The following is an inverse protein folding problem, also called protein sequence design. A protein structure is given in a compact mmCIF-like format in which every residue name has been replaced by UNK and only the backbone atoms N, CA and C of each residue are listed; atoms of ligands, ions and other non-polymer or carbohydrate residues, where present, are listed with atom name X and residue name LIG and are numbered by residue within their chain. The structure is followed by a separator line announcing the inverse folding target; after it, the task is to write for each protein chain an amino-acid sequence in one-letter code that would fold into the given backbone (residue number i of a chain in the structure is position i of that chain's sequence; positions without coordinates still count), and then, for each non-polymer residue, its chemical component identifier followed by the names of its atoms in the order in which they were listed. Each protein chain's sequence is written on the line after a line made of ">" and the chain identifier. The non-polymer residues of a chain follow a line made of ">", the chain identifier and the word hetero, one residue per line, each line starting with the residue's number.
data_IF_431464907692
#
_entry.id   IF_431464907692
#
_cell.length_a   1.000
_cell.length_b   1.000
_cell.length_c   1.000
_cell.angle_alpha   90.00
_cell.angle_beta   90.00
_cell.angle_gamma   90.00
#
_symmetry.space_group_name_H-M   'P 1'
#
loop_
_entity.id
_entity.type
_entity.pdbx_description
1 polymer ?
#
# COMPACT_ATOMS: atom_id res chain seq x y z
N UNK A 1 35.08 17.45 6.18
CA UNK A 1 33.75 17.86 6.35
C UNK A 1 32.93 16.45 5.48
N UNK A 2 32.30 15.49 6.17
CA UNK A 2 31.27 15.04 5.19
C UNK A 2 29.87 15.25 4.61
N UNK A 3 29.63 15.58 3.34
CA UNK A 3 28.38 16.11 3.02
C UNK A 3 27.32 15.95 3.26
N UNK A 4 27.20 15.01 4.30
CA UNK A 4 26.17 14.66 5.45
C UNK A 4 25.86 15.58 6.57
N UNK A 5 26.92 16.01 7.02
CA UNK A 5 27.34 16.98 8.49
C UNK A 5 27.43 18.50 7.65
N UNK A 6 27.25 18.67 6.15
CA UNK A 6 26.94 19.70 6.14
C UNK A 6 25.80 20.11 5.95
N UNK A 7 24.62 18.92 5.34
CA UNK A 7 23.30 19.05 4.83
C UNK A 7 22.49 19.04 6.88
N UNK A 8 23.38 18.36 7.59
CA UNK A 8 22.53 18.78 8.94
C UNK A 8 22.32 20.19 9.56
N UNK A 9 23.75 20.56 9.37
CA UNK A 9 23.66 22.24 9.57
C UNK A 9 22.67 22.85 9.17
N UNK A 10 22.49 22.60 7.77
CA UNK A 10 21.53 23.64 6.67
C UNK A 10 19.80 23.81 7.85
N UNK A 11 19.92 21.96 7.90
CA UNK A 11 18.28 21.83 8.35
C UNK A 11 18.54 21.94 9.74
N UNK A 12 19.27 22.52 10.82
CA UNK A 12 19.13 22.99 12.36
C UNK A 12 19.12 24.23 11.53
N UNK A 13 20.36 25.11 11.10
CA UNK A 13 19.57 26.32 10.76
C UNK A 13 18.37 26.87 10.09
N UNK A 14 17.30 26.33 9.34
CA UNK A 14 16.58 26.46 8.73
C UNK A 14 15.38 26.26 10.01
N UNK A 15 15.73 25.75 11.41
CA UNK A 15 14.51 25.52 11.85
C UNK A 15 14.68 26.86 13.17
N UNK A 16 15.72 27.08 13.34
CA UNK A 16 16.36 27.97 14.18
C UNK A 16 15.80 29.80 13.43
N UNK A 17 15.78 30.06 12.62
CA UNK A 17 15.09 31.33 11.62
C UNK A 17 13.52 31.41 11.93
N UNK A 18 13.14 29.99 11.64
CA UNK A 18 11.33 29.96 12.12
C UNK A 18 11.09 31.27 13.62
N UNK A 19 12.13 31.18 14.74
CA UNK A 19 12.14 31.21 16.27
C UNK A 19 11.33 32.86 16.13
N UNK A 20 12.17 33.66 15.13
CA UNK A 20 12.61 35.47 15.28
C UNK A 20 11.40 35.91 14.17
N UNK A 21 10.77 35.30 13.78
CA UNK A 21 9.70 36.02 12.57
C UNK A 21 8.00 35.32 12.70
N UNK A 22 7.57 35.84 13.59
CA UNK A 22 6.23 35.74 14.02
C UNK A 22 5.34 37.10 14.89
N UNK A 23 5.56 37.87 13.63
CA UNK A 23 4.34 39.48 13.41
C UNK A 23 3.54 38.74 13.12
N UNK A 24 2.17 38.57 14.05
CA UNK A 24 1.07 38.63 13.94
C UNK A 24 0.14 39.76 12.89
N UNK A 25 -0.22 39.42 12.08
CA UNK A 25 -1.04 40.14 11.35
C UNK A 25 -2.30 39.72 11.40
N UNK A 26 -3.55 40.40 12.34
CA UNK A 26 -4.99 40.42 12.07
C UNK A 26 -5.52 41.00 11.31
N UNK A 27 -5.71 40.02 10.36
CA UNK A 27 -7.26 40.44 9.15
C UNK A 27 -8.78 39.99 9.66
N UNK A 28 -9.28 41.03 9.49
CA UNK A 28 -10.60 41.20 9.55
C UNK A 28 -11.56 40.20 8.45
N UNK A 29 -12.49 39.92 8.66
CA UNK A 29 -13.20 38.69 7.41
C UNK A 29 -14.67 39.70 7.99
N UNK A 30 -15.11 40.45 6.48
CA UNK A 30 -16.65 40.62 6.57
C UNK A 30 -17.68 39.87 5.72
N UNK A 31 -19.13 39.58 6.13
CA UNK A 31 -19.79 38.64 5.74
C UNK A 31 -20.77 38.07 4.01
N UNK A 32 -21.12 36.94 4.58
CA UNK A 32 -21.97 36.44 2.75
C UNK A 32 -22.67 37.00 2.57
N UNK A 33 -23.76 37.15 1.32
CA UNK A 33 -25.03 36.73 1.42
C UNK A 33 -25.32 35.67 0.43
N UNK A 34 -26.63 34.41 0.38
CA UNK A 34 -27.00 34.03 0.51
C UNK A 34 -27.96 33.87 -0.79
N UNK A 35 -28.09 32.59 -1.72
CA UNK A 35 -28.69 32.82 -3.05
C UNK A 35 -29.11 31.41 -3.59
N UNK A 36 -30.54 30.88 -3.29
CA UNK A 36 -30.82 29.55 -3.26
C UNK A 36 -31.31 29.39 -4.90
N UNK A 37 -31.38 29.09 -6.36
CA UNK A 37 -32.04 28.20 -7.13
C UNK A 37 -31.98 27.22 -7.37
N UNK A 38 -32.98 26.31 -7.79
CA UNK A 38 -33.41 24.95 -8.12
C UNK A 38 -33.44 24.61 -9.41
N UNK A 39 -33.25 23.01 -9.57
CA UNK A 39 -33.75 22.15 -10.66
C UNK A 39 -33.35 22.19 -12.31
N UNK A 40 -33.26 21.43 -12.87
CA UNK A 40 -33.71 19.84 -13.46
C UNK A 40 -32.91 18.81 -14.10
N UNK A 41 -33.36 17.39 -14.66
CA UNK A 41 -33.13 16.25 -15.08
C UNK A 41 -33.34 16.45 -16.27
N UNK A 42 -32.61 16.11 -17.15
CA UNK A 42 -33.04 15.20 -18.35
C UNK A 42 -32.22 14.23 -19.09
N UNK A 43 -33.08 13.01 -19.10
CA UNK A 43 -32.66 11.39 -20.00
C UNK A 43 -32.48 11.27 -21.27
N UNK A 44 -31.61 10.39 -21.88
CA UNK A 44 -31.82 9.64 -23.08
C UNK A 44 -30.56 10.49 -24.39
N UNK A 45 -30.39 9.15 -25.29
CA UNK A 45 -30.42 7.95 -25.77
C UNK A 45 -29.36 7.35 -25.79
N UNK A 46 -29.08 6.61 -26.74
CA UNK A 46 -28.04 5.49 -27.10
C UNK A 46 -27.27 4.99 -28.16
N UNK A 47 -26.02 5.29 -28.65
CA UNK A 47 -25.08 4.41 -30.04
C UNK A 47 -25.39 4.83 -31.33
N UNK A 48 -24.23 4.57 -31.97
CA UNK A 48 -22.83 3.25 -31.49
C UNK A 48 -21.35 3.65 -32.54
N UNK A 49 -20.75 2.95 -32.03
CA UNK A 49 -19.27 2.86 -32.77
C UNK A 49 -18.33 3.61 -32.92
N UNK A 50 -17.00 4.05 -31.69
CA UNK A 50 -16.00 3.87 -32.81
C UNK A 50 -14.48 3.46 -31.71
N UNK A 51 -14.14 3.07 -32.38
CA UNK A 51 -12.50 2.12 -31.83
C UNK A 51 -11.64 3.22 -31.76
N UNK A 52 -11.30 3.68 -30.65
CA UNK A 52 -9.91 3.71 -29.94
C UNK A 52 -10.33 3.65 -28.66
N UNK A 53 -9.14 2.97 -27.80
CA UNK A 53 -9.10 2.78 -26.56
C UNK A 53 -8.82 3.54 -25.31
N UNK A 54 -10.05 4.69 -25.17
CA UNK A 54 -9.84 5.47 -23.89
C UNK A 54 -10.06 4.07 -22.63
N UNK A 55 -9.79 4.41 -21.32
CA UNK A 55 -9.66 4.17 -20.61
C UNK A 55 -10.78 3.65 -19.54
N UNK A 56 -11.41 2.44 -20.40
CA UNK A 56 -12.37 2.04 -20.57
C UNK A 56 -13.26 0.81 -20.05
N UNK A 57 -11.88 0.63 -18.79
CA UNK A 57 -12.64 -0.28 -17.88
C UNK A 57 -11.73 -0.69 -17.03
N UNK A 58 -11.74 -0.05 -15.88
CA UNK A 58 -11.37 0.08 -14.92
C UNK A 58 -12.43 -0.05 -14.01
N UNK A 59 -12.60 -1.37 -13.33
CA UNK A 59 -14.15 -2.07 -12.50
C UNK A 59 -14.09 -0.75 -11.83
N UNK A 60 -15.06 0.06 -11.67
CA UNK A 60 -15.90 1.00 -10.82
C UNK A 60 -15.45 0.35 -9.51
N UNK A 61 -15.31 1.22 -9.09
CA UNK A 61 -14.96 1.17 -6.97
C UNK A 61 -17.04 1.00 -6.58
N UNK A 62 -17.49 -0.14 -6.98
CA UNK A 62 -18.81 -0.38 -6.61
C UNK A 62 -18.52 -0.93 -5.09
N UNK A 63 -17.79 -0.50 -4.37
CA UNK A 63 -17.40 -0.93 -2.47
C UNK A 63 -17.68 0.44 -1.99
N UNK A 64 -18.35 0.95 -2.54
CA UNK A 64 -18.88 2.75 -1.74
C UNK A 64 -20.30 2.42 -1.79
N UNK A 65 -21.01 1.49 -1.92
CA UNK A 65 -22.52 1.41 -1.39
C UNK A 65 -22.97 -0.15 -1.25
N UNK A 66 -21.70 -0.69 -1.41
CA UNK A 66 -22.54 -2.65 -0.49
C UNK A 66 -22.85 -1.81 0.87
N UNK A 67 -23.93 -2.03 1.39
CA UNK A 67 -24.25 -2.24 2.50
C UNK A 67 -24.75 -3.65 3.18
N UNK A 68 -23.00 -3.51 3.77
CA UNK A 68 -22.98 -5.01 4.10
C UNK A 68 -24.06 -5.18 5.43
N UNK A 69 -24.49 -6.62 5.77
CA UNK A 69 -25.41 -7.13 7.03
C UNK A 69 -24.55 -7.56 7.75
N UNK A 70 -23.80 -6.79 8.85
CA UNK A 70 -22.73 -7.56 9.60
C UNK A 70 -23.50 -8.44 10.65
N UNK A 71 -24.89 -8.44 10.70
CA UNK A 71 -25.61 -8.69 11.70
C UNK A 71 -25.13 -9.00 13.25
N UNK A 72 -25.57 -9.48 14.23
CA UNK A 72 -25.45 -9.45 15.59
C UNK A 72 -23.82 -9.14 15.97
N UNK A 73 -23.40 -8.07 16.29
CA UNK A 73 -21.83 -7.77 16.56
C UNK A 73 -21.67 -8.18 17.74
N UNK A 74 -20.39 -9.24 18.41
CA UNK A 74 -20.59 -9.37 19.62
C UNK A 74 -19.01 -9.24 20.06
N UNK A 75 -18.54 -8.30 20.54
CA UNK A 75 -16.93 -8.01 21.34
C UNK A 75 -16.73 -9.14 22.06
N UNK A 76 -15.76 -10.43 21.67
CA UNK A 76 -15.37 -11.34 22.99
C UNK A 76 -14.40 -10.29 24.06
N UNK A 77 -15.23 -10.87 25.10
CA UNK A 77 -14.33 -10.00 26.27
C UNK A 77 -12.84 -10.92 26.85
N UNK A 78 -12.12 -10.11 27.16
CA UNK A 78 -10.94 -11.31 27.99
C UNK A 78 -9.84 -12.46 26.86
N UNK A 79 -9.58 -11.49 25.80
CA UNK A 79 -9.27 -12.29 24.49
C UNK A 79 -7.60 -12.22 25.32
N UNK A 80 -7.06 -13.52 25.44
CA UNK A 80 -5.44 -13.38 25.44
C UNK A 80 -4.86 -13.43 23.97
N UNK A 81 -4.39 -12.42 23.66
CA UNK A 81 -3.36 -12.74 22.16
C UNK A 81 -1.89 -12.78 22.56
N UNK A 82 -1.55 -12.42 23.71
CA UNK A 82 0.14 -13.24 23.70
C UNK A 82 -0.01 -14.34 24.09
N UNK A 83 -1.26 -15.62 24.35
CA UNK A 83 -1.01 -17.34 24.15
C UNK A 83 -0.95 -17.56 22.88
N UNK A 84 -0.51 -18.38 22.59
CA UNK A 84 -0.44 -19.45 21.03
C UNK A 84 -2.33 -19.81 21.04
N UNK A 85 -2.65 -19.72 19.63
CA UNK A 85 -3.91 -20.12 19.54
C UNK A 85 -3.88 -21.21 18.49
N UNK A 86 -4.72 -22.30 19.18
CA UNK A 86 -5.19 -23.18 18.00
C UNK A 86 -6.35 -23.39 17.61
N UNK A 87 -6.39 -24.09 16.84
CA UNK A 87 -7.90 -24.19 15.54
C UNK A 87 -8.85 -24.36 17.01
N UNK A 88 -8.78 -25.28 18.06
CA UNK A 88 -10.04 -24.90 18.90
C UNK A 88 -10.28 -23.60 19.80
N UNK A 89 -9.25 -22.88 19.73
CA UNK A 89 -9.13 -21.60 20.66
C UNK A 89 -10.10 -20.47 19.43
N UNK A 90 -9.41 -20.69 18.50
CA UNK A 90 -9.99 -19.77 17.25
C UNK A 90 -11.56 -20.48 17.08
N UNK A 91 -12.03 -21.94 16.88
CA UNK A 91 -13.48 -22.09 16.69
C UNK A 91 -14.52 -21.66 17.85
N UNK A 92 -14.05 -21.73 18.70
CA UNK A 92 -14.42 -21.10 20.33
C UNK A 92 -14.47 -19.74 20.35
N UNK A 93 -13.23 -18.85 19.52
CA UNK A 93 -13.65 -17.36 19.26
C UNK A 93 -14.35 -16.81 18.45
N UNK A 94 -14.77 -17.57 17.11
CA UNK A 94 -15.19 -17.53 16.26
C UNK A 94 -17.10 -18.02 16.39
N UNK A 95 -17.11 -18.96 17.46
CA UNK A 95 -18.58 -18.90 18.20
C UNK A 95 -19.11 -18.01 19.09
N UNK A 96 -17.88 -17.88 19.63
CA UNK A 96 -18.25 -16.94 20.68
C UNK A 96 -18.61 -15.20 20.12
N UNK A 97 -17.95 -14.94 19.52
CA UNK A 97 -18.15 -14.08 18.30
C UNK A 97 -19.63 -13.48 17.02
N UNK A 98 -20.14 -14.72 17.69
CA UNK A 98 -21.47 -14.58 16.79
C UNK A 98 -21.23 -15.28 15.09
N UNK A 99 -20.25 -16.23 14.54
CA UNK A 99 -20.01 -16.64 13.94
C UNK A 99 -20.87 -18.29 13.90
N UNK A 100 -21.50 -18.54 12.94
CA UNK A 100 -22.21 -20.11 12.47
C UNK A 100 -21.45 -21.00 11.75
N UNK A 101 -20.75 -21.76 12.64
CA UNK A 101 -19.97 -22.77 11.86
C UNK A 101 -20.55 -23.58 10.73
N UNK A 102 -20.36 -23.66 9.62
CA UNK A 102 -20.96 -24.47 8.50
C UNK A 102 -22.87 -24.10 8.51
N UNK A 103 -23.11 -22.56 8.42
CA UNK A 103 -23.91 -22.59 8.29
C UNK A 103 -24.38 -21.82 6.57
N UNK A 104 -23.56 -21.93 5.67
CA UNK A 104 -23.40 -22.20 4.69
C UNK A 104 -22.57 -23.60 3.66
N UNK A 105 -23.11 -24.45 3.81
CA UNK A 105 -22.05 -25.70 3.08
C UNK A 105 -22.66 -26.10 1.96
N UNK A 106 -23.19 -25.03 0.87
CA UNK A 106 -23.57 -25.22 -0.33
C UNK A 106 -22.14 -25.38 -1.31
N UNK A 107 -22.36 -26.06 -2.05
CA UNK A 107 -21.33 -26.15 -3.34
C UNK A 107 -20.63 -25.12 -4.21
N UNK A 108 -22.12 -24.17 -4.51
CA UNK A 108 -22.18 -23.51 -5.34
C UNK A 108 -21.74 -22.26 -4.65
N UNK A 109 -21.40 -21.93 -3.21
CA UNK A 109 -20.36 -20.58 -2.38
C UNK A 109 -19.21 -21.48 -2.23
N UNK A 110 -19.00 -22.72 -2.21
CA UNK A 110 -17.30 -23.16 -2.26
C UNK A 110 -17.14 -23.24 -3.95
N UNK A 111 -17.81 -23.18 -4.85
CA UNK A 111 -17.36 -23.24 -5.96
C UNK A 111 -17.18 -21.66 -6.44
N UNK A 112 -17.74 -20.88 -5.88
CA UNK A 112 -17.64 -19.45 -6.54
C UNK A 112 -16.23 -18.56 -5.55
N UNK A 113 -16.01 -19.46 -4.08
CA UNK A 113 -14.96 -18.75 -3.97
C UNK A 113 -13.50 -19.19 -3.60
N UNK A 114 -13.70 -20.51 -4.18
CA UNK A 114 -12.61 -21.20 -4.24
C UNK A 114 -11.54 -20.66 -5.64
N UNK A 115 -11.71 -20.01 -6.63
CA UNK A 115 -10.73 -19.37 -7.60
C UNK A 115 -9.77 -18.15 -6.46
N UNK A 116 -10.49 -17.16 -5.66
CA UNK A 116 -9.95 -16.16 -5.16
C UNK A 116 -9.04 -16.79 -3.82
N UNK A 117 -9.34 -17.96 -3.18
CA UNK A 117 -8.20 -18.63 -2.21
C UNK A 117 -7.14 -19.08 -2.91
N UNK A 118 -7.21 -19.59 -4.56
CA UNK A 118 -6.16 -20.25 -5.43
C UNK A 118 -5.02 -18.92 -5.45
N UNK A 119 -5.90 -18.03 -5.93
CA UNK A 119 -5.17 -17.18 -6.93
C UNK A 119 -4.97 -16.22 -5.15
N UNK A 120 -4.98 -16.30 -4.36
CA UNK A 120 -4.58 -15.59 -2.88
C UNK A 120 -3.31 -16.38 -2.69
N UNK A 121 -3.41 -17.81 -2.32
CA UNK A 121 -2.50 -18.64 -2.25
C UNK A 121 -1.04 -18.69 -2.92
N UNK A 122 -1.20 -18.73 -4.33
CA UNK A 122 -0.42 -18.17 -4.82
C UNK A 122 0.56 -17.00 -4.96
N UNK A 123 -0.24 -15.90 -5.04
CA UNK A 123 0.20 -14.48 -4.71
C UNK A 123 1.15 -14.30 -3.37
N UNK A 124 0.18 -14.91 -1.96
CA UNK A 124 0.97 -15.14 -1.16
C UNK A 124 2.36 -15.56 -1.40
N UNK A 125 2.26 -17.19 -2.17
CA UNK A 125 3.73 -17.71 -1.83
C UNK A 125 4.63 -16.92 -2.69
N UNK A 126 4.17 -16.09 -4.14
CA UNK A 126 5.43 -15.55 -4.65
C UNK A 126 5.88 -14.30 -3.46
N UNK A 127 4.99 -14.03 -2.52
CA UNK A 127 5.31 -12.89 -1.57
C UNK A 127 6.10 -13.61 -0.88
N UNK A 128 5.91 -14.53 -0.25
CA UNK A 128 6.96 -15.14 0.46
C UNK A 128 8.75 -15.33 -0.07
N UNK A 129 8.58 -16.11 -0.56
CA UNK A 129 9.75 -16.09 -1.75
C UNK A 129 10.63 -14.78 -2.29
N UNK A 130 10.06 -13.71 -2.11
CA UNK A 130 10.68 -12.36 -2.35
C UNK A 130 11.26 -12.05 -1.17
N UNK A 131 10.25 -12.41 0.10
CA UNK A 131 11.34 -11.97 1.01
C UNK A 131 12.03 -12.72 1.68
N UNK A 132 12.15 -14.47 1.46
CA UNK A 132 13.06 -15.26 2.11
C UNK A 132 13.46 -15.94 0.62
N UNK A 133 14.72 -14.99 0.12
CA UNK A 133 15.13 -15.73 -1.24
C UNK A 133 15.99 -16.49 -0.92
N UNK A 134 15.46 -18.05 -1.60
CA UNK A 134 16.01 -19.52 -1.73
C UNK A 134 16.43 -19.35 -3.19
N UNK A 135 17.73 -19.51 -3.46
CA UNK A 135 17.89 -19.09 -5.16
C UNK A 135 17.41 -21.06 -5.48
N UNK A 136 17.68 -21.85 -4.88
CA UNK A 136 16.69 -23.24 -5.26
C UNK A 136 15.50 -23.41 -5.57
N UNK A 137 14.36 -22.31 -4.82
CA UNK A 137 13.39 -22.53 -4.33
C UNK A 137 12.48 -22.07 -5.63
N UNK A 138 11.92 -22.25 -6.39
CA UNK A 138 10.54 -21.71 -7.26
C UNK A 138 9.47 -21.89 -6.64
N UNK A 139 8.57 -20.77 -6.54
CA UNK A 139 7.47 -20.34 -6.57
C UNK A 139 6.64 -21.67 -7.28
N UNK A 140 5.68 -23.03 -7.06
CA UNK A 140 5.12 -23.81 -7.75
C UNK A 140 3.57 -23.36 -7.26
N UNK A 141 3.35 -22.42 -8.79
CA UNK A 141 1.52 -21.65 -8.61
C UNK A 141 0.73 -23.13 -8.45
N UNK A 142 -0.22 -23.11 -7.41
CA UNK A 142 -1.04 -24.18 -7.08
C UNK A 142 -2.18 -24.00 -8.09
N UNK A 143 -2.86 -25.28 -8.58
CA UNK A 143 -3.99 -25.44 -9.59
C UNK A 143 -4.68 -26.12 -8.78
N UNK A 144 -6.44 -25.96 -9.48
CA UNK A 144 -7.30 -27.11 -8.60
C UNK A 144 -7.17 -28.34 -9.33
N UNK A 145 -7.44 -29.39 -8.85
CA UNK A 145 -7.62 -31.04 -8.69
C UNK A 145 -8.97 -31.18 -9.70
N UNK A 146 -10.09 -30.21 -8.79
CA UNK A 146 -11.35 -30.34 -8.99
C UNK A 146 -12.36 -31.72 -7.68
N UNK A 147 -11.60 -31.39 -6.24
CA UNK A 147 -11.79 -31.79 -5.41
C UNK A 147 -12.16 -30.74 -4.72
N UNK A 148 -13.05 -30.24 -4.21
CA UNK A 148 -13.48 -28.69 -3.91
C UNK A 148 -12.31 -28.85 -2.16
N UNK A 149 -12.83 -30.02 -1.31
CA UNK A 149 -12.51 -29.68 -0.08
C UNK A 149 -10.85 -29.79 0.45
N UNK A 150 -10.41 -30.78 -0.77
CA UNK A 150 -8.91 -31.04 -0.95
C UNK A 150 -7.89 -29.86 -1.42
N UNK A 151 -8.51 -29.09 -2.50
CA UNK A 151 -8.06 -27.90 -2.94
C UNK A 151 -8.37 -26.77 -1.73
N UNK A 152 -9.31 -26.61 -1.50
CA UNK A 152 -9.21 -25.61 -0.24
C UNK A 152 -8.10 -25.89 1.13
N UNK A 153 -8.24 -27.02 1.50
CA UNK A 153 -7.32 -27.63 2.17
C UNK A 153 -5.51 -27.35 1.70
N UNK A 154 -5.61 -27.21 0.26
CA UNK A 154 -4.22 -27.12 0.08
C UNK A 154 -3.51 -25.03 0.13
N UNK A 155 -4.83 -24.57 -0.45
CA UNK A 155 -4.76 -22.86 -0.35
C UNK A 155 -4.70 -22.82 0.98
N UNK A 156 -5.09 -23.36 1.82
CA UNK A 156 -4.46 -22.87 3.25
C UNK A 156 -3.09 -23.54 3.93
N UNK A 157 -2.44 -24.11 2.98
CA UNK A 157 -0.73 -24.73 2.98
C UNK A 157 0.25 -23.47 3.19
N UNK A 158 0.09 -22.13 2.29
CA UNK A 158 1.05 -20.84 2.38
C UNK A 158 0.65 -20.37 3.16
N UNK A 159 -0.43 -20.37 3.93
CA UNK A 159 -1.12 -19.43 5.22
C UNK A 159 -0.85 -19.77 6.23
N UNK A 160 -0.46 -21.29 6.03
CA UNK A 160 -0.02 -21.71 8.18
C UNK A 160 1.47 -21.95 7.82
N UNK A 161 2.14 -21.46 7.11
CA UNK A 161 4.13 -21.25 7.09
C UNK A 161 4.51 -20.87 8.22
N UNK A 162 5.60 -21.17 8.67
CA UNK A 162 6.45 -20.07 9.58
C UNK A 162 7.20 -19.08 8.76
N UNK A 163 7.54 -19.12 7.59
CA UNK A 163 8.12 -17.66 6.42
C UNK A 163 6.72 -16.79 6.09
N UNK A 164 5.36 -17.18 6.14
CA UNK A 164 3.99 -15.97 6.67
C UNK A 164 4.12 -15.69 7.96
N UNK A 165 4.20 -16.34 8.83
CA UNK A 165 4.75 -15.69 9.97
C UNK A 165 5.50 -14.74 10.37
N UNK A 166 6.91 -15.06 10.00
CA UNK A 166 7.75 -14.19 9.81
C UNK A 166 7.62 -12.78 8.95
N UNK A 167 7.49 -13.40 7.75
CA UNK A 167 7.15 -12.05 6.58
C UNK A 167 5.94 -11.29 6.73
N UNK A 168 4.78 -11.96 7.38
CA UNK A 168 3.84 -10.78 7.63
C UNK A 168 4.13 -9.44 8.03
N UNK A 169 4.77 -9.14 8.87
CA UNK A 169 5.09 -8.06 9.49
C UNK A 169 5.80 -7.04 8.46
N UNK A 170 6.45 -7.90 7.66
CA UNK A 170 7.07 -7.06 6.66
C UNK A 170 6.14 -7.13 5.64
N UNK A 171 4.96 -7.71 5.35
CA UNK A 171 3.82 -7.14 3.88
C UNK A 171 3.00 -6.38 4.12
N UNK A 172 2.17 -5.90 3.52
CA UNK A 172 1.40 -4.83 3.35
C UNK A 172 -0.15 -5.91 4.32
N UNK A 173 -0.27 -5.06 5.16
CA UNK A 173 -1.90 -5.15 6.19
C UNK A 173 -2.84 -5.78 5.11
N UNK A 174 -3.24 -5.71 3.57
CA UNK A 174 -4.15 -6.40 2.84
C UNK A 174 -3.92 -8.16 3.23
N UNK A 175 -2.51 -8.81 3.39
CA UNK A 175 -2.32 -10.04 3.15
C UNK A 175 -3.14 -10.94 4.72
N UNK A 176 -2.49 -10.33 5.53
CA UNK A 176 -3.02 -10.64 6.85
C UNK A 176 -4.79 -10.70 6.68
N UNK A 177 -5.17 -9.24 6.33
CA UNK A 177 -6.31 -9.44 6.27
C UNK A 177 -7.72 -10.40 5.36
N UNK A 178 -6.76 -10.52 4.35
CA UNK A 178 -7.35 -11.49 2.85
C UNK A 178 -7.37 -12.75 3.95
N UNK A 179 -6.13 -13.54 4.50
CA UNK A 179 -5.97 -14.59 5.40
C UNK A 179 -6.70 -14.67 6.45
N UNK A 180 -7.34 -13.45 6.65
CA UNK A 180 -8.19 -13.53 8.10
C UNK A 180 -10.09 -13.96 7.19
N UNK A 181 -10.32 -13.04 6.33
CA UNK A 181 -11.25 -13.07 5.78
C UNK A 181 -11.27 -14.43 5.46
N UNK A 182 -10.72 -15.63 4.63
CA UNK A 182 -10.82 -16.19 4.57
C UNK A 182 -10.73 -17.86 5.01
N UNK A 183 -10.10 -17.67 6.09
CA UNK A 183 -10.30 -18.29 7.41
C UNK A 183 -11.79 -18.23 8.23
N UNK A 184 -12.01 -17.12 8.54
CA UNK A 184 -13.64 -17.06 8.55
C UNK A 184 -14.80 -17.66 7.83
N UNK A 185 -14.44 -17.32 6.58
CA UNK A 185 -15.51 -17.74 5.01
C UNK A 185 -15.06 -19.42 5.44
N UNK A 186 -13.65 -19.98 5.75
CA UNK A 186 -13.61 -21.33 5.81
C UNK A 186 -13.88 -22.00 7.11
N UNK A 187 -14.73 -21.30 7.88
CA UNK A 187 -15.16 -21.58 9.42
C UNK A 187 -16.53 -22.00 8.80
N UNK A 188 -17.85 -20.89 8.10
CA UNK A 188 -19.08 -20.69 7.79
C UNK A 188 -19.03 -21.42 7.19
N UNK A 189 -18.53 -22.21 6.37
CA UNK A 189 -18.24 -23.08 5.03
C UNK A 189 -17.96 -24.45 5.27
N UNK A 190 -17.54 -24.44 6.74
CA UNK A 190 -17.41 -25.84 7.16
C UNK A 190 -16.50 -26.29 6.52
N UNK A 191 -15.47 -25.77 6.27
CA UNK A 191 -13.77 -26.42 5.25
C UNK A 191 -13.14 -26.96 6.28
N UNK A 192 -12.48 -27.99 5.85
CA UNK A 192 -11.26 -28.77 6.59
C UNK A 192 -10.55 -27.45 7.01
N UNK A 193 -9.13 -27.52 8.06
CA UNK A 193 -7.94 -26.79 7.87
C UNK A 193 -8.19 -25.77 7.99
N UNK A 194 -9.39 -25.20 7.91
CA UNK A 194 -9.29 -23.44 8.52
C UNK A 194 -8.46 -23.05 9.38
N UNK A 195 -7.86 -23.68 10.95
CA UNK A 195 -7.99 -23.19 12.34
C UNK A 195 -6.34 -23.92 12.30
N UNK A 196 -5.73 -25.08 11.38
CA UNK A 196 -4.83 -25.41 11.49
C UNK A 196 -3.69 -25.05 12.04
N UNK A 197 -2.43 -26.04 12.24
CA UNK A 197 -1.31 -25.09 12.60
C UNK A 197 -1.07 -23.83 13.09
N UNK A 198 -0.27 -23.02 12.24
CA UNK A 198 -0.12 -21.24 12.82
C UNK A 198 -1.35 -20.65 12.75
N UNK A 199 -1.98 -20.99 11.58
CA UNK A 199 -2.62 -19.84 11.40
C UNK A 199 -3.48 -19.52 11.94
N UNK A 200 -4.31 -19.70 13.09
CA UNK A 200 -5.35 -19.25 14.34
C UNK A 200 -3.94 -18.14 14.69
N UNK A 201 -2.47 -18.40 15.15
CA UNK A 201 -1.77 -17.54 15.54
C UNK A 201 -1.29 -16.23 14.89
N UNK A 202 -1.45 -16.17 13.67
CA UNK A 202 -1.30 -15.40 12.66
C UNK A 202 -2.03 -14.36 12.48
N UNK A 203 -3.27 -15.04 12.03
CA UNK A 203 -4.49 -14.38 11.83
C UNK A 203 -5.08 -13.70 13.71
N UNK A 204 -5.14 -13.92 15.08
CA UNK A 204 -5.65 -13.98 15.80
C UNK A 204 -5.48 -11.97 15.87
N UNK A 205 -4.63 -11.45 15.76
CA UNK A 205 -4.76 -9.79 16.51
C UNK A 205 -5.48 -8.83 15.38
N UNK A 206 -5.64 -9.31 13.94
CA UNK A 206 -6.33 -8.62 13.17
C UNK A 206 -7.27 -9.34 12.91
N UNK A 207 -7.92 -10.46 13.33
CA UNK A 207 -9.29 -11.40 13.63
C UNK A 207 -10.00 -10.32 14.62
N UNK A 208 -9.16 -10.27 15.69
CA UNK A 208 -9.92 -9.43 17.05
C UNK A 208 -10.19 -7.90 16.42
N UNK A 209 -9.44 -7.39 16.14
CA UNK A 209 -9.04 -6.15 15.27
C UNK A 209 -10.15 -5.81 14.48
N UNK A 210 -10.74 -6.72 13.16
CA UNK A 210 -11.28 -6.62 12.26
C UNK A 210 -12.90 -7.53 12.77
N UNK A 211 -12.90 -7.65 14.09
CA UNK A 211 -14.34 -8.52 14.09
C UNK A 211 -15.72 -7.88 14.00
N UNK A 212 -15.66 -6.76 13.91
CA UNK A 212 -17.22 -5.87 14.11
C UNK A 212 -17.18 -5.84 12.55
N UNK A 213 -16.35 -5.61 11.63
CA UNK A 213 -16.61 -5.52 10.64
C UNK A 213 -16.43 -6.43 9.20
N UNK A 214 -16.56 -7.90 9.82
CA UNK A 214 -16.85 -8.34 9.20
C UNK A 214 -18.24 -9.51 8.90
N UNK A 215 -18.77 -9.38 7.81
CA UNK A 215 -20.12 -9.68 7.87
C UNK A 215 -20.19 -11.42 8.66
N UNK A 216 -21.60 -11.60 9.41
CA UNK A 216 -21.87 -12.63 9.83
C UNK A 216 -22.44 -13.91 9.00
N UNK A 217 -23.61 -13.39 7.96
CA UNK A 217 -23.77 -14.03 7.08
C UNK A 217 -23.15 -14.44 5.48
N UNK A 218 -23.31 -15.38 5.47
CA UNK A 218 -22.69 -15.79 4.05
C UNK A 218 -22.35 -15.00 3.18
N UNK A 219 -24.31 -14.54 2.61
CA UNK A 219 -24.10 -14.09 1.34
C UNK A 219 -22.86 -12.58 1.21
N UNK A 220 -23.18 -12.02 2.56
CA UNK A 220 -22.52 -10.71 3.23
C UNK A 220 -20.98 -10.91 3.00
N UNK A 221 -20.63 -12.07 3.78
CA UNK A 221 -19.12 -12.25 4.14
C UNK A 221 -18.66 -12.70 2.37
N UNK A 222 -19.10 -13.65 1.60
CA UNK A 222 -18.57 -14.08 0.21
C UNK A 222 -18.77 -12.57 -0.25
N UNK A 223 -19.02 -11.53 -0.24
CA UNK A 223 -19.30 -10.35 -1.42
C UNK A 223 -18.13 -9.46 -0.45
N UNK A 224 -18.21 -9.47 0.72
CA UNK A 224 -17.39 -8.93 1.63
C UNK A 224 -15.18 -9.36 1.07
N UNK A 225 -15.47 -10.75 0.98
CA UNK A 225 -14.44 -11.61 0.43
C UNK A 225 -13.88 -11.35 -0.90
N UNK A 226 -14.78 -11.36 -1.90
CA UNK A 226 -14.60 -10.80 -3.16
C UNK A 226 -14.44 -9.17 -3.31
N UNK A 227 -14.57 -8.72 -2.69
CA UNK A 227 -14.50 -7.09 -2.90
C UNK A 227 -13.20 -6.70 -1.89
N UNK A 228 -13.01 -7.30 -0.92
CA UNK A 228 -11.35 -7.32 -0.49
C UNK A 228 -10.60 -7.74 -1.27
N UNK A 229 -10.61 -8.98 -1.85
CA UNK A 229 -9.84 -9.51 -3.13
C UNK A 229 -9.61 -8.69 -4.10
N UNK A 230 -10.51 -8.33 -4.72
CA UNK A 230 -10.75 -7.14 -5.82
C UNK A 230 -10.15 -5.87 -5.73
N UNK A 231 -10.19 -5.49 -4.65
CA UNK A 231 -9.61 -4.30 -4.30
C UNK A 231 -8.44 -4.09 -4.02
N UNK A 232 -7.57 -5.00 -3.33
CA UNK A 232 -6.16 -5.31 -3.00
C UNK A 232 -5.56 -5.74 -3.90
N UNK A 233 -6.23 -6.88 -4.41
CA UNK A 233 -5.13 -7.37 -5.46
C UNK A 233 -5.66 -7.78 -6.67
N UNK A 234 -7.40 -8.08 -7.00
CA UNK A 234 -7.49 -7.97 -8.26
C UNK A 234 -7.30 -7.00 -9.30
N UNK A 235 -7.65 -5.75 -8.64
CA UNK A 235 -7.49 -4.57 -9.42
C UNK A 235 -6.24 -4.25 -9.90
N UNK A 236 -4.99 -4.09 -8.43
CA UNK A 236 -4.02 -4.39 -9.00
C UNK A 236 -3.01 -4.88 -9.60
N UNK A 237 -3.75 -6.91 -10.17
CA UNK A 237 -3.29 -7.39 -11.03
C UNK A 237 -3.67 -6.94 -12.69
N UNK A 238 -5.25 -5.96 -12.35
CA UNK A 238 -5.09 -5.53 -13.79
C UNK A 238 -4.84 -4.26 -14.32
N UNK A 239 -4.08 -3.82 -13.36
CA UNK A 239 -3.61 -2.41 -14.01
C UNK A 239 -1.50 -2.79 -14.11
N UNK A 240 -1.28 -3.74 -13.52
CA UNK A 240 0.12 -4.39 -14.49
C UNK A 240 0.59 -4.43 -15.44
N UNK A 241 -0.30 -4.82 -16.88
CA UNK A 241 -0.44 -4.72 -18.07
C UNK A 241 -0.14 -2.96 -18.72
N UNK A 242 -1.22 -2.67 -18.12
CA UNK A 242 -1.31 -1.28 -18.72
C UNK A 242 0.12 -0.16 -18.21
N UNK A 243 0.25 0.51 -19.63
CA UNK A 243 1.99 1.11 -19.44
C UNK A 243 1.28 2.12 -18.98
N UNK A 244 1.90 2.70 -18.17
CA UNK A 244 1.31 4.43 -17.33
C UNK A 244 2.15 5.22 -17.94
N UNK A 245 1.62 6.24 -18.32
CA UNK A 245 2.67 7.86 -18.42
C UNK A 245 2.24 8.49 -16.77
N UNK A 246 2.58 10.24 -16.71
CA UNK A 246 2.80 10.85 -15.58
C UNK A 246 1.26 11.09 -15.70
N UNK A 247 0.49 11.67 -16.62
CA UNK A 247 -1.49 11.57 -16.61
C UNK A 247 -2.01 10.60 -15.77
N UNK A 248 -1.41 9.35 -16.39
CA UNK A 248 -1.97 8.05 -16.33
C UNK A 248 -1.89 7.89 -14.68
N UNK A 249 -0.12 7.75 -14.20
CA UNK A 249 0.12 8.03 -12.64
C UNK A 249 -0.83 8.83 -12.05
N UNK A 250 -0.97 9.76 -12.00
CA UNK A 250 -1.88 11.31 -11.25
C UNK A 250 -2.74 10.68 -11.58
N UNK A 251 -3.72 10.02 -12.55
CA UNK A 251 -4.88 9.72 -12.32
C UNK A 251 -5.41 8.70 -10.97
N UNK A 252 -4.01 7.66 -11.30
CA UNK A 252 -4.20 6.47 -10.77
C UNK A 252 -3.83 6.81 -9.01
N UNK A 253 -2.93 7.85 -8.71
CA UNK A 253 -2.87 8.31 -7.19
C UNK A 253 -3.82 9.12 -6.70
N UNK A 254 -5.33 9.83 -7.45
CA UNK A 254 -6.54 10.67 -7.10
C UNK A 254 -7.32 9.54 -7.07
N UNK A 255 -7.54 8.38 -7.61
CA UNK A 255 -8.82 7.60 -7.81
C UNK A 255 -8.85 6.40 -7.62
N UNK A 256 -7.42 6.02 -7.36
CA UNK A 256 -7.19 4.18 -6.92
C UNK A 256 -7.76 4.00 -5.56
N UNK A 257 -8.29 2.51 -5.54
CA UNK A 257 -9.59 2.31 -4.06
C UNK A 257 -8.56 1.81 -3.02
N UNK A 258 -7.08 1.86 -3.24
CA UNK A 258 -6.21 1.97 -1.55
C UNK A 258 -6.15 3.08 -0.99
N UNK A 259 -5.81 3.93 -1.61
CA UNK A 259 -5.27 5.41 -1.01
C UNK A 259 -5.34 6.56 -1.88
N UNK A 260 -6.08 7.43 -1.79
CA UNK A 260 -6.31 8.44 -2.79
C UNK A 260 -5.29 9.57 -2.41
N UNK A 261 -4.52 10.23 -3.15
CA UNK A 261 -3.90 11.53 -3.10
C UNK A 261 -4.19 12.81 -3.49
N UNK A 262 -4.06 13.90 -3.00
CA UNK A 262 -4.03 14.96 -3.95
C UNK A 262 -3.67 15.91 -4.40
N UNK A 263 -3.46 16.56 -5.25
CA UNK A 263 -2.49 17.73 -5.42
C UNK A 263 -2.88 18.36 -4.91
N UNK A 264 -2.04 19.37 -4.36
CA UNK A 264 -1.89 20.54 -3.45
C UNK A 264 -2.72 20.30 -2.09
N UNK A 265 -2.37 19.14 -1.50
CA UNK A 265 -2.77 18.84 -0.12
C UNK A 265 -2.78 19.46 0.76
N UNK A 266 -0.90 20.10 0.37
CA UNK A 266 0.08 20.75 1.07
C UNK A 266 0.17 22.01 0.30
N UNK A 267 0.24 23.27 0.73
CA UNK A 267 1.17 24.58 0.04
C UNK A 267 2.54 24.07 0.03
N UNK A 268 2.89 24.38 -1.68
CA UNK A 268 3.73 24.84 -1.86
C UNK A 268 4.58 26.03 -1.80
N UNK A 269 5.61 26.15 -0.46
CA UNK A 269 6.34 27.46 -0.24
C UNK A 269 7.89 27.15 -0.17
N UNK A 270 8.56 28.43 0.06
CA UNK A 270 9.96 27.65 0.18
C UNK A 270 10.36 26.79 0.87
N UNK A 271 10.54 26.66 1.69
CA UNK A 271 10.76 25.88 3.33
C UNK A 271 10.50 24.28 2.86
N UNK A 272 8.69 24.01 2.17
CA UNK A 272 8.36 22.69 1.75
C UNK A 272 9.56 22.51 0.70
N UNK A 273 9.72 23.21 -0.34
CA UNK A 273 10.61 22.83 -1.73
C UNK A 273 11.88 22.86 -1.53
N UNK A 274 12.55 23.82 -0.35
CA UNK A 274 13.96 23.09 0.33
C UNK A 274 14.30 21.84 0.84
N UNK A 275 12.99 21.26 2.11
CA UNK A 275 13.02 20.18 2.55
C UNK A 275 12.58 19.10 1.62
N UNK A 276 11.82 19.62 0.54
CA UNK A 276 12.14 17.96 -0.61
C UNK A 276 12.93 17.90 -1.61
N UNK A 277 14.17 19.29 -1.94
CA UNK A 277 15.27 18.84 -2.48
C UNK A 277 15.92 18.71 -1.68
N UNK A 278 16.03 18.52 -0.15
CA UNK A 278 17.16 18.45 0.90
C UNK A 278 17.37 16.74 0.71
N UNK A 279 16.00 15.85 1.02
CA UNK A 279 15.59 14.52 1.29
C UNK A 279 15.77 14.28 -0.04
N UNK A 280 15.68 14.49 -1.39
CA UNK A 280 15.76 14.11 -2.20
C UNK A 280 17.57 13.86 -2.37
N UNK A 281 17.97 14.69 -2.65
CA UNK A 281 19.69 14.75 -2.91
C UNK A 281 20.28 13.64 -1.25
N UNK A 282 19.77 13.75 -0.14
CA UNK A 282 20.36 12.88 1.02
C UNK A 282 19.95 11.53 0.45
N UNK A 283 18.55 10.83 -0.40
CA UNK A 283 18.69 9.62 -0.82
C UNK A 283 19.43 9.63 -2.03
N UNK A 284 19.91 10.17 -2.69
CA UNK A 284 20.72 10.33 -3.92
C UNK A 284 22.27 9.99 -3.02
N UNK A 285 22.81 10.36 -2.04
CA UNK A 285 24.11 10.40 -1.61
C UNK A 285 23.85 9.08 -0.84
N UNK A 286 22.90 8.64 0.14
CA UNK A 286 22.68 7.31 0.35
C UNK A 286 22.96 5.77 -0.84
N UNK A 287 22.46 6.30 -2.26
CA UNK A 287 22.36 5.56 -3.44
C UNK A 287 23.86 5.47 -3.54
N UNK A 288 24.50 6.63 -4.02
CA UNK A 288 26.02 6.85 -4.08
C UNK A 288 27.12 6.37 -2.74
N UNK A 289 27.15 6.15 -1.60
CA UNK A 289 27.64 5.97 -0.71
C UNK A 289 27.61 4.41 -0.31
N UNK A 290 26.37 3.50 -0.82
CA UNK A 290 25.97 2.03 -1.23
C UNK A 290 26.91 1.56 -2.37
N UNK A 291 27.28 2.24 -3.76
CA UNK A 291 27.70 2.06 -4.59
C UNK A 291 28.87 2.69 -4.80
N UNK A 292 29.91 3.21 -4.10
CA UNK A 292 30.90 3.93 -4.33
C UNK A 292 31.91 3.89 -5.56
N UNK A 293 31.46 2.55 -5.60
CA UNK A 293 32.59 2.06 -7.27
C UNK A 293 31.88 1.87 -7.94
N UNK A 294 31.09 2.40 -8.43
CA UNK A 294 29.94 2.53 -9.79
C UNK A 294 29.60 3.98 -9.92
N UNK A 295 30.19 4.99 -9.30
CA UNK A 295 30.04 6.30 -9.45
C UNK A 295 31.15 7.38 -10.02
N UNK A 296 31.22 8.19 -11.34
CA UNK A 296 32.00 8.33 -11.56
C UNK A 296 32.00 10.02 -11.25
N UNK A 297 32.95 10.73 -11.91
CA UNK A 297 32.96 12.08 -11.85
C UNK A 297 31.99 12.90 -12.62
N UNK A 298 31.31 12.52 -13.18
CA UNK A 298 30.43 12.73 -14.21
C UNK A 298 28.83 12.53 -13.19
N UNK A 299 28.99 11.80 -12.51
CA UNK A 299 27.53 11.37 -11.63
C UNK A 299 27.57 12.61 -10.16
N UNK A 300 29.12 12.70 -9.57
CA UNK A 300 29.45 14.30 -9.20
C UNK A 300 28.77 15.53 -9.13
N UNK A 301 29.45 15.54 -10.69
CA UNK A 301 28.41 16.86 -11.28
C UNK A 301 27.40 16.78 -11.46
N UNK A 302 26.40 15.85 -11.80
CA UNK A 302 25.43 15.95 -11.49
C UNK A 302 24.14 15.95 -10.10
N UNK A 303 25.55 15.87 -8.87
CA UNK A 303 25.00 16.18 -8.04
C UNK A 303 24.80 17.38 -7.67
N UNK A 304 26.35 18.22 -8.08
CA UNK A 304 26.50 19.81 -8.24
C UNK A 304 25.12 20.46 -8.60
N UNK A 305 25.05 19.89 -9.57
CA UNK A 305 23.68 20.75 -10.80
C UNK A 305 22.17 20.91 -9.37
N UNK A 306 22.55 19.90 -8.97
CA UNK A 306 20.89 19.59 -8.06
C UNK A 306 21.17 20.96 -6.83
N UNK A 307 22.54 21.05 -6.08
CA UNK A 307 22.97 22.15 -5.60
C UNK A 307 22.48 23.56 -5.68
N UNK A 308 22.83 23.37 -7.15
CA UNK A 308 23.14 24.87 -7.63
C UNK A 308 21.85 25.29 -8.29
N UNK A 309 20.79 24.47 -8.70
CA UNK A 309 19.53 24.69 -9.09
C UNK A 309 18.78 24.93 -8.38
N UNK A 310 18.35 24.02 -7.05
CA UNK A 310 17.80 24.10 -6.21
C UNK A 310 16.06 24.15 -6.67
N UNK A 311 15.87 23.63 -7.18
CA UNK A 311 14.49 23.17 -7.79
C UNK A 311 14.08 21.71 -7.19
N UNK A 312 12.67 21.68 -7.15
CA UNK A 312 12.78 20.40 -6.88
C UNK A 312 12.64 19.24 -7.96
N UNK A 313 11.93 19.55 -8.96
CA UNK A 313 11.69 19.20 -10.45
C UNK A 313 13.17 17.97 -10.57
N UNK A 314 14.22 19.59 -10.95
CA UNK A 314 16.28 18.80 -11.17
C UNK A 314 15.89 17.90 -10.34
N UNK A 315 15.77 17.73 -8.80
CA UNK A 315 16.35 17.21 -7.72
C UNK A 315 15.79 15.55 -7.73
N UNK A 316 14.57 15.99 -7.88
CA UNK A 316 13.08 14.25 -8.56
C UNK A 316 14.17 13.38 -9.76
N UNK A 317 14.56 14.52 -10.62
CA UNK A 317 14.67 13.78 -11.65
C UNK A 317 16.17 13.26 -12.08
N UNK A 318 16.88 13.91 -10.86
CA UNK A 318 18.71 13.29 -10.24
C UNK A 318 18.27 12.18 -9.82
N UNK A 319 17.38 12.18 -8.42
CA UNK A 319 17.40 11.08 -7.60
C UNK A 319 17.06 10.05 -8.90
N UNK A 320 15.97 9.87 -9.83
CA UNK A 320 15.23 8.81 -10.54
C UNK A 320 15.79 8.19 -11.25
N UNK A 321 17.20 8.74 -11.61
CA UNK A 321 18.06 8.75 -12.59
C UNK A 321 19.37 7.88 -12.07
N UNK A 322 19.31 7.98 -10.51
CA UNK A 322 20.24 7.22 -9.91
C UNK A 322 19.59 5.92 -9.42
N UNK A 323 18.05 6.13 -8.68
CA UNK A 323 17.65 5.11 -8.35
C UNK A 323 16.89 3.55 -9.30
N UNK A 324 16.69 4.19 -10.87
CA UNK A 324 16.38 3.00 -11.43
C UNK A 324 18.01 2.24 -11.64
N UNK A 325 19.16 2.68 -11.58
CA UNK A 325 20.09 1.61 -11.72
C UNK A 325 20.60 0.71 -11.01
N UNK A 326 19.83 0.90 -9.50
CA UNK A 326 19.41 0.06 -8.42
C UNK A 326 18.17 -0.69 -8.18
N UNK A 327 17.50 -0.28 -9.25
CA UNK A 327 15.89 -0.56 -8.76
C UNK A 327 15.73 -2.39 -8.45
N UNK A 328 16.35 -2.89 -8.78
CA UNK A 328 16.34 -4.76 -8.90
C UNK A 328 17.05 -5.12 -7.90
N UNK A 329 18.24 -4.30 -7.13
CA UNK A 329 18.95 -4.75 -6.26
C UNK A 329 18.15 -5.32 -4.67
N UNK A 330 18.85 -6.52 -4.55
CA UNK A 330 17.91 -7.14 -3.55
C UNK A 330 18.58 -7.36 -2.09
N UNK A 331 18.89 -6.12 -1.75
CA UNK A 331 19.49 -5.36 -0.39
C UNK A 331 18.75 -4.89 0.32
N UNK A 332 18.92 -4.82 1.58
CA UNK A 332 17.75 -3.81 2.67
C UNK A 332 18.23 -2.39 2.15
N UNK A 333 19.24 -2.01 1.66
CA UNK A 333 19.51 -0.61 1.45
C UNK A 333 18.66 -0.12 0.36
N UNK A 334 18.47 -1.12 -0.75
CA UNK A 334 17.79 -0.90 -2.03
C UNK A 334 15.95 -0.82 -1.84
N UNK A 335 15.70 -1.90 -0.89
CA UNK A 335 14.28 -1.85 -0.27
C UNK A 335 13.83 -0.69 0.07
N UNK A 336 15.02 0.31 1.20
CA UNK A 336 14.52 1.19 1.80
C UNK A 336 14.76 2.61 0.85
N UNK A 337 15.95 2.51 -0.21
CA UNK A 337 15.67 3.53 -1.59
C UNK A 337 14.10 3.04 -2.11
N UNK A 338 13.31 2.18 -2.70
CA UNK A 338 12.66 2.19 -3.11
C UNK A 338 11.21 3.06 -2.37
N UNK A 339 11.71 2.47 -1.32
CA UNK A 339 10.15 3.04 -0.24
C UNK A 339 10.36 4.29 -0.36
N UNK A 340 11.60 4.93 -0.14
CA UNK A 340 11.95 6.64 -0.06
C UNK A 340 11.73 7.62 -1.22
N UNK A 341 11.90 6.66 -2.13
CA UNK A 341 11.66 7.53 -3.79
C UNK A 341 9.87 7.14 -3.88
N UNK A 342 9.66 6.52 -3.01
CA UNK A 342 7.72 6.22 -3.93
C UNK A 342 7.50 7.55 -2.73
N UNK A 343 7.90 7.26 -1.79
CA UNK A 343 7.59 8.28 -0.43
C UNK A 343 7.69 9.78 -0.73
N UNK A 344 8.69 10.20 -1.74
CA UNK A 344 9.18 11.40 -1.81
C UNK A 344 8.32 11.40 -3.16
N UNK A 345 8.50 11.11 -4.06
CA UNK A 345 7.34 11.29 -5.30
C UNK A 345 5.50 11.06 -4.73
N UNK A 346 5.35 10.59 -3.98
CA UNK A 346 3.56 10.99 -3.00
C UNK A 346 3.72 12.78 -2.54
N UNK A 347 4.71 12.59 -1.77
CA UNK A 347 5.23 14.04 -1.10
C UNK A 347 5.40 15.61 -2.16
N UNK A 348 5.88 15.24 -3.59
CA UNK A 348 5.73 16.14 -4.75
C UNK A 348 4.95 15.59 -5.38
N UNK A 349 3.95 14.83 -5.21
CA UNK A 349 2.93 14.91 -6.00
C UNK A 349 1.84 16.17 -5.44
N UNK A 350 1.36 15.42 -4.05
CA UNK A 350 0.49 16.20 -2.99
C UNK A 350 1.36 17.60 -2.63
N UNK A 351 2.66 18.32 -2.75
CA UNK A 351 2.60 19.49 -3.09
C UNK A 351 2.65 20.32 -3.77
N UNK A 352 2.10 19.55 -5.40
CA UNK A 352 1.44 20.19 -6.49
C UNK A 352 2.64 20.20 -7.36
N UNK A 353 3.66 19.72 -7.09
CA UNK A 353 5.26 19.83 -7.89
C UNK A 353 5.08 19.08 -9.38
N UNK A 354 5.10 19.72 -10.46
CA UNK A 354 4.60 19.24 -11.77
C UNK A 354 4.89 18.20 -12.45
N UNK A 355 6.42 18.04 -12.54
CA UNK A 355 7.14 16.70 -12.74
C UNK A 355 7.44 15.89 -11.74
N UNK A 356 6.93 15.54 -10.94
CA UNK A 356 6.92 14.98 -9.48
C UNK A 356 7.70 13.59 -9.38
N UNK A 357 7.75 13.34 -10.35
CA UNK A 357 8.75 12.07 -10.38
C UNK A 357 9.81 12.06 -11.90
N UNK A 358 10.95 11.66 -11.68
CA UNK A 358 11.50 10.84 -12.83
C UNK A 358 10.79 10.41 -14.22
N UNK A 359 10.32 10.68 -15.37
CA UNK A 359 9.79 9.82 -16.08
C UNK A 359 10.03 8.23 -16.43
N UNK A 360 11.30 8.09 -16.99
CA UNK A 360 11.35 6.32 -16.90
C UNK A 360 11.24 5.47 -15.11
N UNK A 361 11.12 6.50 -14.27
CA UNK A 361 10.79 5.12 -13.27
C UNK A 361 9.78 4.96 -13.28
N UNK A 362 8.21 5.57 -13.98
CA UNK A 362 7.21 5.16 -13.51
C UNK A 362 6.60 3.70 -14.44
N UNK A 363 7.42 3.46 -15.49
CA UNK A 363 6.81 1.86 -16.53
C UNK A 363 7.43 0.83 -15.59
N UNK A 364 9.38 0.96 -15.33
CA UNK A 364 9.87 0.02 -15.07
C UNK A 364 9.72 -0.36 -13.38
N UNK A 365 9.96 0.73 -12.61
CA UNK A 365 10.41 0.83 -11.23
C UNK A 365 8.80 1.48 -10.03
N UNK A 366 8.51 2.69 -10.46
CA UNK A 366 7.23 3.17 -9.32
C UNK A 366 5.99 2.27 -9.45
N UNK A 367 5.71 2.06 -10.68
CA UNK A 367 4.39 1.47 -11.08
C UNK A 367 4.29 0.11 -10.06
N UNK A 368 4.89 -0.54 -10.17
CA UNK A 368 4.96 -2.14 -9.24
C UNK A 368 4.82 -1.46 -7.56
N UNK A 369 5.49 -0.83 -7.24
CA UNK A 369 6.02 -0.43 -6.01
C UNK A 369 4.75 0.25 -5.84
N UNK A 370 4.06 1.43 -6.27
CA UNK A 370 2.99 1.88 -6.01
C UNK A 370 1.84 0.73 -6.00
N UNK A 371 1.54 0.05 -6.93
CA UNK A 371 0.53 -0.93 -6.72
C UNK A 371 0.66 -2.14 -5.58
N UNK A 372 2.11 -2.36 -5.55
CA UNK A 372 1.90 -2.99 -4.06
C UNK A 372 2.26 -2.61 -2.47
N UNK A 373 2.67 -1.34 -2.41
CA UNK A 373 2.76 -1.28 -1.40
C UNK A 373 1.93 0.14 -0.42
N UNK A 374 1.07 0.41 -1.64
CA UNK A 374 0.63 1.70 -0.86
C UNK A 374 -0.05 1.83 0.31
N UNK A 375 -0.78 0.63 0.62
CA UNK A 375 -1.71 0.44 1.88
C UNK A 375 -0.42 0.52 3.54
N UNK A 376 0.71 0.23 2.96
CA UNK A 376 1.49 0.75 4.30
C UNK A 376 1.55 1.89 4.86
N UNK A 377 1.49 2.08 6.22
CA UNK A 377 1.20 3.24 7.32
C UNK A 377 2.03 4.15 7.43
N UNK A 378 3.26 3.99 7.02
CA UNK A 378 4.35 5.51 6.20
C UNK A 378 3.76 6.13 5.02
N UNK A 379 2.92 5.72 3.97
CA UNK A 379 2.66 6.17 3.14
C UNK A 379 1.34 7.03 3.50
N UNK A 380 0.62 6.76 4.91
CA UNK A 380 -0.52 7.09 5.92
C UNK A 380 -0.37 8.77 6.18
N UNK A 381 0.06 9.83 5.89
CA UNK A 381 0.10 10.87 7.10
C UNK A 381 -0.44 12.13 6.58
N UNK A 382 -0.89 12.88 7.61
CA UNK A 382 -1.99 14.07 7.95
C UNK A 382 -1.03 14.88 7.61
N UNK A 383 0.21 15.15 8.28
CA UNK A 383 0.63 16.24 8.67
C UNK A 383 2.32 15.66 7.63
N UNK A 384 3.04 17.13 7.11
CA UNK A 384 3.86 16.65 6.03
C UNK A 384 5.39 16.31 7.02
N UNK A 385 5.12 17.27 7.67
CA UNK A 385 6.44 17.14 8.64
C UNK A 385 6.27 15.61 9.47
N UNK A 386 5.24 15.02 9.72
CA UNK A 386 5.59 13.06 9.44
C UNK A 386 6.45 12.23 8.73
N UNK A 387 6.00 12.94 7.22
CA UNK A 387 6.65 12.04 6.54
C UNK A 387 8.34 12.49 6.20
N UNK A 388 8.69 13.86 6.39
CA UNK A 388 9.80 14.44 6.17
C UNK A 388 10.54 13.79 7.13
N UNK A 389 10.21 13.39 8.62
CA UNK A 389 11.03 13.34 9.67
C UNK A 389 11.13 11.75 9.19
N UNK A 390 9.95 10.74 9.05
CA UNK A 390 9.99 9.30 8.58
C UNK A 390 11.22 9.27 7.42
N UNK A 391 11.49 9.90 6.81
CA UNK A 391 12.51 10.32 6.05
C UNK A 391 13.68 10.51 6.20
N UNK A 392 13.78 11.65 7.10
CA UNK A 392 15.29 11.72 7.82
C UNK A 392 15.43 10.79 8.72
N UNK A 393 14.71 9.96 9.32
CA UNK A 393 15.18 9.02 10.35
C UNK A 393 15.19 7.53 9.61
N UNK A 394 15.08 7.20 8.60
CA UNK A 394 15.42 6.33 7.75
C UNK A 394 16.47 6.15 7.35
N UNK A 395 16.84 7.38 6.79
CA UNK A 395 17.78 7.67 5.78
C UNK A 395 19.07 8.09 6.94
N UNK A 396 19.22 8.48 8.23
CA UNK A 396 20.14 8.48 8.90
C UNK A 396 20.07 7.01 10.08
N UNK A 397 19.66 6.28 9.42
CA UNK A 397 19.95 4.69 10.20
C UNK A 397 21.05 4.03 9.73
N UNK A 398 21.24 4.04 8.41
CA UNK A 398 22.67 3.91 7.21
C UNK A 398 23.99 4.46 8.04
N UNK A 399 24.30 5.80 8.36
CA UNK A 399 25.58 6.65 8.84
C UNK A 399 25.63 5.58 10.05
N UNK A 400 24.81 4.84 11.12
CA UNK A 400 25.22 4.71 12.66
C UNK A 400 25.83 3.30 12.10
N UNK A 401 25.80 2.71 10.88
CA UNK A 401 26.33 1.17 11.15
C UNK A 401 27.44 1.44 10.18
#
# INVERSE_FOLDING_TARGET
>A
MNTFEQIRIKLDTAAEEEKEEVKTTTQVVPPKPEGEKKKKKKKKKTTPAQLLTEPTRVVRDDGIDYPYNYGKIVDVKGVDLKKPWNEATLDKYLSDAGFARASDTSEATKTKLLPVYIKFCNKLMFEMLDLIPNPNQKAQTYVAKGNLDADYFCCYNPMCTIPFEITNKHMVPAYVTMATMLVVGGYTMGLPGFGRDRIADIIKERLVRLNRSIPRRTPDLTAKIMHTYNRYFGIVDEQLPIVWDLSKLTWYLENNTIRKYRPTKYKLNVKTMTTLTLITEMVVCDIMDQNRSQYHEKDLLLMSDIHSQKTPEKALDVMGSFAIRHWDVKKQWAQDMRQNVLLITLLAFELGVKNYCHLPLITTCLKRQILLDLEFDNYNYDVIDHAFAYLYLNLKRHDDI
#
